data_IF_618096721411
#
_entry.id   IF_618096721411
#
_cell.length_a   1.000
_cell.length_b   1.000
_cell.length_c   1.000
_cell.angle_alpha   90.00
_cell.angle_beta   90.00
_cell.angle_gamma   90.00
#
_symmetry.space_group_name_H-M   'P 1'
#
loop_
_entity.id
_entity.type
_entity.pdbx_description
1 polymer ?
#
# COMPACT_ATOMS: atom_id res chain seq x y z
N UNK A 1 -18.08 -25.43 -1.91
CA UNK A 1 -17.77 -23.32 -1.48
C UNK A 1 -17.25 -23.08 -0.20
N UNK A 2 -16.64 -23.03 0.33
CA UNK A 2 -15.92 -22.85 1.61
C UNK A 2 -15.65 -21.34 1.61
N UNK A 3 -15.94 -20.28 1.75
CA UNK A 3 -15.59 -19.16 2.32
C UNK A 3 -15.11 -18.51 2.93
N UNK A 4 -13.90 -18.47 2.42
CA UNK A 4 -12.71 -18.07 3.94
C UNK A 4 -12.81 -16.98 4.12
N UNK A 5 -12.97 -16.70 6.24
CA UNK A 5 -12.84 -15.48 6.22
C UNK A 5 -11.48 -14.70 6.45
N UNK A 6 -11.19 -13.90 5.66
CA UNK A 6 -9.96 -13.35 5.46
C UNK A 6 -10.09 -12.21 6.71
N UNK A 7 -9.61 -12.14 8.35
CA UNK A 7 -9.81 -11.27 9.01
C UNK A 7 -8.74 -10.20 8.46
N UNK A 8 -9.06 -9.17 7.93
CA UNK A 8 -8.31 -8.04 7.48
C UNK A 8 -7.57 -7.32 8.52
N UNK A 9 -6.44 -8.01 9.61
CA UNK A 9 -6.09 -6.79 10.41
C UNK A 9 -5.99 -5.48 10.56
N UNK A 10 -6.70 -4.60 11.42
CA UNK A 10 -6.82 -3.56 10.99
C UNK A 10 -5.37 -2.59 11.66
N UNK A 11 -4.22 -3.52 12.12
CA UNK A 11 -3.25 -2.67 13.15
C UNK A 11 -2.81 -1.70 12.52
N UNK A 12 -2.18 -1.25 11.07
CA UNK A 12 -1.19 -0.54 10.67
C UNK A 12 -1.41 0.77 11.17
N UNK A 13 -2.73 0.84 10.93
CA UNK A 13 -3.18 2.77 11.07
C UNK A 13 -4.08 2.70 12.08
N UNK A 14 -4.48 2.62 13.17
CA UNK A 14 -5.15 2.10 14.23
C UNK A 14 -4.06 2.75 15.52
N UNK A 15 -2.66 2.38 15.23
CA UNK A 15 -2.13 2.53 16.35
C UNK A 15 -1.35 3.91 16.25
N UNK A 16 -1.11 4.69 15.50
CA UNK A 16 -1.21 5.81 14.83
C UNK A 16 -1.73 7.17 15.83
N UNK A 17 -2.98 6.85 15.95
CA UNK A 17 -4.36 7.39 16.73
C UNK A 17 -3.95 7.38 18.11
N UNK A 18 -3.29 6.38 18.79
CA UNK A 18 -2.99 6.30 20.51
C UNK A 18 -2.03 7.55 20.83
N UNK A 19 -1.01 7.90 20.02
CA UNK A 19 0.05 8.46 20.46
C UNK A 19 0.56 9.65 19.54
N UNK A 20 -0.69 10.67 18.48
CA UNK A 20 -0.50 12.22 18.04
C UNK A 20 -0.72 12.86 19.17
N UNK A 21 0.20 12.96 20.50
CA UNK A 21 -0.36 14.14 21.09
C UNK A 21 0.35 15.35 20.42
N UNK A 22 -0.91 15.75 19.65
CA UNK A 22 -0.76 17.02 19.08
C UNK A 22 -0.07 18.39 19.93
N UNK A 23 0.78 18.19 20.53
CA UNK A 23 1.28 19.38 21.30
C UNK A 23 0.74 20.59 20.13
N UNK A 24 0.22 21.25 20.05
CA UNK A 24 -0.15 22.44 19.39
C UNK A 24 0.48 23.65 20.10
N UNK A 25 1.70 23.82 20.04
CA UNK A 25 2.41 25.08 20.47
C UNK A 25 2.01 26.36 19.63
N UNK A 26 0.57 26.84 20.42
CA UNK A 26 0.15 28.06 19.99
C UNK A 26 1.19 29.31 19.94
N UNK A 27 2.31 29.44 18.87
CA UNK A 27 2.70 30.77 18.44
C UNK A 27 2.08 32.02 18.64
N UNK A 28 1.84 32.82 19.87
CA UNK A 28 1.40 33.97 19.79
C UNK A 28 2.42 34.90 19.69
N UNK A 29 3.08 35.51 18.26
CA UNK A 29 3.87 36.40 17.50
C UNK A 29 3.42 37.55 18.34
N UNK A 30 3.81 38.49 19.42
CA UNK A 30 3.71 39.47 19.62
C UNK A 30 4.01 40.41 18.61
N UNK A 31 2.94 41.62 17.84
CA UNK A 31 2.87 42.24 16.62
C UNK A 31 3.14 43.74 18.04
N UNK A 32 4.80 44.54 18.05
CA UNK A 32 4.81 46.00 18.93
C UNK A 32 3.64 46.87 18.62
N UNK A 33 2.52 47.44 19.88
CA UNK A 33 2.21 48.61 19.99
C UNK A 33 2.88 49.71 20.10
N UNK A 34 2.94 50.87 19.20
CA UNK A 34 3.44 51.77 19.95
C UNK A 34 3.03 52.47 21.17
N UNK A 35 3.61 53.14 21.68
CA UNK A 35 3.75 53.76 23.60
C UNK A 35 2.17 54.33 23.82
N UNK A 36 1.98 53.98 24.95
CA UNK A 36 1.00 54.54 25.46
C UNK A 36 1.37 56.08 26.65
N UNK A 37 0.94 57.00 27.11
CA UNK A 37 0.77 56.36 28.92
C UNK A 37 -0.58 56.80 28.92
N UNK A 38 -1.17 55.71 30.23
CA UNK A 38 -2.15 56.18 31.63
C UNK A 38 -3.31 55.31 31.49
N UNK A 39 -2.63 54.54 32.34
CA UNK A 39 -2.85 53.88 33.69
C UNK A 39 -2.51 52.58 34.78
N UNK A 40 -2.86 52.93 35.82
CA UNK A 40 -2.63 51.59 37.02
C UNK A 40 -2.49 50.04 36.83
N UNK A 41 -1.94 49.65 37.46
CA UNK A 41 -1.52 47.80 37.33
C UNK A 41 -2.77 47.36 38.00
N UNK A 42 -3.38 46.47 37.17
CA UNK A 42 -4.24 45.13 37.57
C UNK A 42 -3.57 43.71 37.11
N UNK A 43 -3.46 42.52 38.18
CA UNK A 43 -2.95 41.39 37.71
C UNK A 43 -3.78 40.67 36.65
N UNK A 44 -3.36 40.54 35.20
CA UNK A 44 -3.90 39.83 34.36
C UNK A 44 -3.38 38.54 34.86
N UNK A 45 -4.22 37.47 35.36
CA UNK A 45 -3.93 36.40 35.35
C UNK A 45 -4.84 36.18 34.12
N UNK A 46 -4.43 35.76 32.29
CA UNK A 46 -5.19 35.78 31.40
C UNK A 46 -5.98 34.15 31.65
N UNK A 47 -7.15 34.08 32.62
CA UNK A 47 -7.83 32.86 32.39
C UNK A 47 -7.81 31.63 31.12
N UNK A 48 -8.07 30.96 31.17
CA UNK A 48 -7.53 30.06 29.53
C UNK A 48 -9.35 30.41 29.26
N UNK A 49 -8.92 30.57 27.37
CA UNK A 49 -10.21 31.20 26.36
C UNK A 49 -11.06 30.32 26.57
N UNK A 50 -11.14 29.24 26.84
CA UNK A 50 -11.84 27.84 26.95
C UNK A 50 -11.87 26.99 28.02
N UNK A 51 -13.32 26.17 28.67
CA UNK A 51 -12.98 25.21 29.42
C UNK A 51 -12.40 23.88 28.93
N UNK A 52 -12.10 23.02 29.84
CA UNK A 52 -11.52 21.53 29.51
C UNK A 52 -12.45 21.33 28.30
N UNK A 53 -13.74 20.92 29.00
CA UNK A 53 -14.46 20.49 28.42
C UNK A 53 -14.60 20.75 26.55
N UNK A 54 -14.54 22.09 26.63
CA UNK A 54 -14.25 23.22 25.17
C UNK A 54 -13.06 22.64 24.44
N UNK A 55 -12.26 22.62 24.99
CA UNK A 55 -11.00 21.82 24.77
C UNK A 55 -10.95 20.90 24.35
N UNK A 56 -11.92 19.76 24.79
CA UNK A 56 -11.47 18.30 24.79
C UNK A 56 -12.98 18.11 23.30
N UNK A 57 -13.91 18.80 23.05
CA UNK A 57 -14.51 18.50 22.05
C UNK A 57 -13.94 19.29 20.89
N UNK A 58 -13.05 20.29 20.49
CA UNK A 58 -12.51 20.69 19.74
C UNK A 58 -11.49 19.92 19.14
N UNK A 59 -10.72 18.97 20.52
CA UNK A 59 -9.68 17.71 20.18
C UNK A 59 -10.35 17.12 19.40
N UNK A 60 -11.34 16.53 19.69
CA UNK A 60 -12.30 15.00 19.20
C UNK A 60 -12.77 15.33 18.02
N UNK A 61 -13.42 16.68 17.25
CA UNK A 61 -13.94 17.16 16.35
C UNK A 61 -12.57 17.20 14.99
N UNK A 62 -11.42 17.62 15.80
CA UNK A 62 -10.66 17.67 14.46
C UNK A 62 -9.99 16.44 14.26
N UNK A 63 -9.84 15.52 15.41
CA UNK A 63 -9.45 14.03 15.56
C UNK A 63 -10.51 13.48 14.15
N UNK A 64 -11.75 13.46 14.41
CA UNK A 64 -12.81 13.06 13.80
C UNK A 64 -12.37 13.49 11.97
N UNK A 65 -12.34 14.97 11.67
CA UNK A 65 -11.77 15.04 10.56
C UNK A 65 -10.09 14.76 10.09
N UNK A 66 -9.89 14.53 10.70
CA UNK A 66 -8.27 14.13 10.61
C UNK A 66 -8.37 12.31 9.85
N UNK A 67 -9.78 11.80 10.71
CA UNK A 67 -9.36 10.59 10.39
C UNK A 67 -10.34 10.36 9.11
N UNK A 68 -11.07 10.90 8.67
CA UNK A 68 -12.34 11.23 8.08
C UNK A 68 -11.41 11.30 5.97
N UNK A 69 -9.95 12.29 6.58
CA UNK A 69 -9.20 12.58 5.38
C UNK A 69 -8.14 11.44 5.33
N UNK A 70 -7.79 11.09 6.40
CA UNK A 70 -7.24 9.83 6.24
C UNK A 70 -7.78 8.16 5.37
N UNK A 71 -8.64 7.92 5.96
CA UNK A 71 -9.55 7.04 5.23
C UNK A 71 -9.71 7.20 4.12
N UNK A 72 -9.80 8.79 3.43
CA UNK A 72 -10.23 8.85 2.35
C UNK A 72 -9.11 8.33 1.03
N UNK A 73 -8.23 8.90 1.85
CA UNK A 73 -6.92 8.22 0.61
C UNK A 73 -6.12 6.97 1.44
N UNK A 74 -6.17 6.69 2.71
CA UNK A 74 -5.42 5.66 3.06
C UNK A 74 -6.32 4.29 2.71
N UNK A 75 -7.93 4.61 2.78
CA UNK A 75 -8.86 3.36 2.54
C UNK A 75 -8.75 3.19 0.91
N UNK A 76 -8.04 4.01 -0.22
CA UNK A 76 -8.02 3.75 -1.57
C UNK A 76 -6.73 2.95 -1.82
N UNK A 77 -5.97 3.07 -1.51
CA UNK A 77 -4.98 2.52 -1.55
C UNK A 77 -5.01 1.20 -0.67
N UNK A 78 -5.27 0.71 0.45
CA UNK A 78 -5.76 -0.17 1.35
C UNK A 78 -6.56 -1.13 0.26
N UNK A 79 -7.18 -0.58 -0.60
CA UNK A 79 -8.42 -1.45 -1.68
C UNK A 79 -7.55 -1.62 -2.82
N UNK A 80 -6.50 -0.83 -3.17
CA UNK A 80 -5.73 -1.21 -4.16
C UNK A 80 -4.95 -2.07 -4.08
N UNK A 81 -4.37 -2.23 -2.77
CA UNK A 81 -3.31 -3.03 -2.02
C UNK A 81 -4.16 -4.50 -1.94
N UNK A 82 -5.03 -4.63 -1.84
CA UNK A 82 -5.90 -6.11 -1.33
C UNK A 82 -6.22 -6.67 -2.86
N UNK A 83 -6.57 -5.86 -3.97
CA UNK A 83 -6.80 -5.90 -5.19
C UNK A 83 -5.52 -6.32 -5.96
N UNK A 84 -4.39 -6.00 -5.83
CA UNK A 84 -3.09 -6.65 -6.05
C UNK A 84 -2.55 -7.91 -5.57
N UNK A 85 -2.50 -7.91 -4.51
CA UNK A 85 -2.42 -8.85 -3.45
C UNK A 85 -3.21 -10.25 -3.55
N UNK A 86 -4.35 -9.68 -3.84
CA UNK A 86 -5.48 -11.21 -4.32
C UNK A 86 -4.98 -11.49 -5.95
N UNK A 87 -4.97 -10.34 -6.50
CA UNK A 87 -4.15 -10.72 -8.22
C UNK A 87 -3.24 -12.17 -8.05
N UNK A 88 -2.08 -11.16 -7.31
CA UNK A 88 -0.87 -12.08 -7.50
C UNK A 88 -0.83 -13.41 -6.81
N UNK A 89 -1.94 -13.26 -5.75
CA UNK A 89 -1.90 -14.88 -5.05
C UNK A 89 -2.60 -15.78 -5.66
N UNK A 90 -3.48 -15.77 -6.91
CA UNK A 90 -3.88 -15.59 -7.48
C UNK A 90 -3.05 -16.74 -9.18
N UNK A 91 -2.31 -15.52 -9.42
CA UNK A 91 -0.81 -16.42 -10.64
C UNK A 91 0.38 -16.66 -9.84
N UNK A 92 0.30 -17.06 -8.39
CA UNK A 92 1.00 -17.48 -7.91
C UNK A 92 0.63 -19.30 -7.13
N UNK A 93 -0.64 -19.62 -7.83
CA UNK A 93 -1.27 -21.22 -7.91
C UNK A 93 -0.18 -21.88 -8.38
N UNK A 94 0.38 -23.04 -8.30
CA UNK A 94 1.16 -24.13 -8.77
C UNK A 94 0.84 -24.34 -10.05
N UNK A 95 -0.75 -24.25 -10.33
CA UNK A 95 -1.40 -25.11 -11.55
C UNK A 95 -0.80 -23.76 -12.38
N UNK A 96 -0.57 -22.65 -12.55
CA UNK A 96 -0.35 -21.69 -13.12
C UNK A 96 0.89 -21.15 -13.68
N UNK A 97 2.00 -22.47 -12.94
CA UNK A 97 3.62 -22.13 -12.85
C UNK A 97 3.57 -23.70 -13.97
N UNK A 98 2.36 -24.63 -14.00
CA UNK A 98 2.60 -25.64 -14.52
C UNK A 98 2.20 -26.01 -16.20
N UNK A 99 3.09 -26.01 -17.24
CA UNK A 99 2.29 -25.91 -18.43
C UNK A 99 1.55 -26.97 -18.93
N UNK A 100 1.29 -27.48 -18.09
CA UNK A 100 0.64 -29.06 -18.49
C UNK A 100 -1.31 -28.70 -18.03
N UNK A 101 -1.18 -27.79 -17.54
CA UNK A 101 -2.76 -27.00 -16.88
C UNK A 101 -3.23 -26.15 -18.09
N UNK A 102 -2.40 -25.36 -19.07
CA UNK A 102 -2.80 -24.77 -20.52
C UNK A 102 -3.21 -26.11 -21.42
N UNK A 103 -4.62 -25.74 -21.58
CA UNK A 103 -5.33 -26.78 -22.64
C UNK A 103 -5.09 -26.36 -24.11
N UNK A 104 -4.94 -24.90 -24.09
CA UNK A 104 -4.50 -24.57 -25.82
C UNK A 104 -3.11 -23.63 -25.38
N UNK A 105 -2.92 -23.22 -26.69
CA UNK A 105 -2.17 -22.14 -26.60
C UNK A 105 -2.89 -20.70 -26.49
N UNK A 106 -4.08 -20.30 -26.89
CA UNK A 106 -5.23 -19.84 -26.20
C UNK A 106 -5.15 -19.10 -24.87
N UNK A 107 -5.28 -20.73 -23.90
CA UNK A 107 -5.17 -20.39 -22.62
C UNK A 107 -4.27 -19.65 -22.40
N UNK A 108 -2.70 -19.55 -23.02
CA UNK A 108 -1.74 -18.79 -22.38
C UNK A 108 -1.90 -17.19 -22.84
N UNK A 109 -2.78 -16.87 -23.62
CA UNK A 109 -3.24 -15.56 -23.80
C UNK A 109 -4.04 -14.98 -22.96
N UNK A 110 -4.90 -16.12 -22.32
CA UNK A 110 -6.34 -15.48 -20.82
C UNK A 110 -5.06 -15.21 -20.32
N UNK A 111 -3.80 -15.93 -19.51
CA UNK A 111 -3.24 -15.69 -18.60
C UNK A 111 -2.06 -14.48 -18.81
N UNK A 112 -1.83 -14.29 -19.89
CA UNK A 112 -1.07 -12.89 -20.45
C UNK A 112 -2.23 -12.05 -20.13
N UNK A 113 -3.55 -11.81 -20.12
CA UNK A 113 -4.21 -10.51 -19.74
C UNK A 113 -4.84 -10.63 -18.53
N UNK A 114 -4.14 -11.52 -17.89
CA UNK A 114 -4.43 -11.69 -16.03
C UNK A 114 -3.53 -11.44 -15.56
N UNK A 115 -1.88 -11.51 -15.94
CA UNK A 115 -0.82 -10.66 -16.09
C UNK A 115 -0.87 -9.33 -16.30
N UNK A 116 -1.52 -8.78 -16.91
CA UNK A 116 -1.19 -7.77 -17.40
C UNK A 116 -2.30 -6.80 -16.88
N UNK A 117 -3.36 -7.49 -16.51
CA UNK A 117 -4.54 -6.81 -15.34
C UNK A 117 -3.57 -6.70 -14.03
N UNK A 118 -2.68 -7.32 -13.85
CA UNK A 118 -1.88 -7.25 -12.37
C UNK A 118 -0.75 -6.37 -12.63
N UNK A 119 -0.32 -6.12 -13.62
CA UNK A 119 0.64 -5.12 -13.91
C UNK A 119 -0.13 -3.61 -14.04
N UNK A 120 -1.38 -3.69 -14.48
CA UNK A 120 -1.95 -2.53 -14.43
C UNK A 120 -2.41 -2.06 -13.09
N UNK A 121 -2.74 -2.56 -12.29
CA UNK A 121 -2.87 -2.34 -11.09
C UNK A 121 -1.67 -2.24 -10.33
N UNK A 122 -0.96 -2.93 -10.24
CA UNK A 122 0.35 -2.06 -9.46
C UNK A 122 0.98 -1.33 -9.85
N UNK A 123 1.09 -0.16 -11.14
CA UNK A 123 0.90 1.00 -11.64
C UNK A 123 -0.22 1.76 -11.22
N UNK A 124 -1.21 1.46 -11.01
CA UNK A 124 -2.53 2.37 -10.36
C UNK A 124 -1.75 2.04 -8.46
N UNK A 125 -1.36 1.50 -8.30
CA UNK A 125 -1.00 1.08 -6.82
C UNK A 125 0.44 1.69 -6.51
N UNK A 126 0.90 1.73 -7.37
CA UNK A 126 2.52 3.08 -7.29
C UNK A 126 1.94 4.09 -7.54
N UNK A 127 1.39 4.88 -8.44
CA UNK A 127 0.18 5.99 -8.46
C UNK A 127 -0.14 6.79 -7.10
N UNK A 128 -0.93 6.35 -6.18
CA UNK A 128 -1.76 6.70 -5.39
C UNK A 128 -0.41 6.31 -4.42
N UNK A 129 0.52 5.57 -4.41
CA UNK A 129 1.67 6.13 -3.34
C UNK A 129 2.53 7.54 -3.11
N UNK A 130 2.32 7.52 -4.93
CA UNK A 130 3.46 8.66 -5.11
C UNK A 130 2.59 9.94 -5.02
N UNK A 131 1.78 10.12 -5.09
CA UNK A 131 0.42 10.93 -4.77
C UNK A 131 -0.11 10.79 -3.63
N UNK A 132 0.20 10.28 -2.30
CA UNK A 132 -0.13 10.04 -1.08
C UNK A 132 0.29 11.65 -0.45
N UNK A 133 0.97 12.31 -0.49
CA UNK A 133 1.04 13.46 -0.14
C UNK A 133 0.07 14.83 -0.50
N UNK A 134 0.29 14.94 -1.68
CA UNK A 134 -0.82 15.61 -2.50
C UNK A 134 -2.30 15.66 -1.98
N UNK A 135 -2.33 14.32 -1.99
CA UNK A 135 -4.11 13.50 -2.04
C UNK A 135 -3.92 13.69 -0.47
N UNK A 136 -3.32 13.50 0.22
CA UNK A 136 -3.58 13.86 1.95
C UNK A 136 -3.69 14.96 2.48
N UNK A 137 -2.96 16.16 2.06
CA UNK A 137 -3.34 17.48 2.26
C UNK A 137 -4.05 17.96 1.23
N UNK A 138 -4.45 17.82 0.66
CA UNK A 138 -5.98 18.08 -0.38
C UNK A 138 -7.22 17.32 0.70
N UNK A 139 -6.67 16.12 1.07
CA UNK A 139 -8.15 15.85 2.11
C UNK A 139 -8.08 16.64 3.12
N UNK A 140 -6.99 16.77 3.68
CA UNK A 140 -7.33 17.74 5.16
C UNK A 140 -7.54 18.77 5.07
N UNK A 141 -7.08 19.80 4.07
CA UNK A 141 -7.90 20.93 3.70
C UNK A 141 -9.48 20.88 3.44
N UNK A 142 -10.13 19.89 3.01
CA UNK A 142 -11.27 19.58 2.38
C UNK A 142 -11.87 19.49 3.78
N UNK A 143 -11.51 19.06 4.98
CA UNK A 143 -12.16 18.87 6.43
C UNK A 143 -12.15 20.18 7.13
N UNK A 144 -11.53 21.16 5.83
CA UNK A 144 -11.63 22.34 6.86
C UNK A 144 -10.42 22.19 8.34
N UNK A 145 -9.70 21.57 7.75
CA UNK A 145 -8.56 21.67 9.22
C UNK A 145 -7.19 23.39 8.44
N UNK A 146 -7.37 24.21 9.04
CA UNK A 146 -6.25 25.19 8.68
C UNK A 146 -4.55 24.59 8.14
N UNK A 147 -4.61 25.31 7.22
CA UNK A 147 -3.15 24.70 6.42
C UNK A 147 -1.89 24.44 7.00
N UNK A 148 -1.82 25.13 8.30
CA UNK A 148 -0.42 24.42 9.14
C UNK A 148 -0.41 23.73 9.63
N UNK A 149 -1.91 22.93 10.29
CA UNK A 149 -2.34 22.33 11.03
C UNK A 149 -2.26 21.60 10.25
N UNK A 150 -3.15 20.89 8.93
CA UNK A 150 -2.71 19.89 8.02
C UNK A 150 -1.12 19.56 7.73
N UNK A 151 -0.89 20.35 7.56
CA UNK A 151 0.67 20.28 6.53
C UNK A 151 1.54 19.48 7.99
N UNK A 152 1.72 19.41 9.14
CA UNK A 152 2.15 18.97 10.09
C UNK A 152 1.57 17.58 10.66
N UNK A 153 0.15 17.36 10.09
CA UNK A 153 -0.38 16.18 10.23
C UNK A 153 -0.32 15.41 8.82
N UNK A 154 -0.23 16.02 8.06
CA UNK A 154 0.15 15.36 6.75
C UNK A 154 1.56 14.60 6.87
N UNK A 155 2.38 15.74 7.31
CA UNK A 155 4.04 14.84 7.64
C UNK A 155 4.17 14.02 8.73
N UNK A 156 3.54 14.27 9.70
CA UNK A 156 3.75 13.11 11.00
C UNK A 156 3.32 11.51 9.99
N UNK A 157 1.70 11.92 9.60
CA UNK A 157 1.18 10.82 8.62
C UNK A 157 1.77 10.08 7.85
N UNK A 158 2.96 10.70 7.10
CA UNK A 158 3.48 10.16 5.68
C UNK A 158 5.18 9.86 6.40
N UNK A 159 5.57 10.57 7.16
CA UNK A 159 6.85 9.71 8.32
C UNK A 159 6.56 8.27 8.42
N UNK A 160 5.44 8.16 8.99
CA UNK A 160 5.15 6.96 9.49
C UNK A 160 4.64 5.23 8.54
N UNK A 161 4.85 5.75 7.86
CA UNK A 161 4.73 4.92 6.24
C UNK A 161 5.94 4.26 6.27
N UNK A 162 6.04 2.97 6.17
CA UNK A 162 7.30 2.00 5.66
C UNK A 162 7.36 2.31 4.10
N UNK A 163 7.50 3.18 3.86
CA UNK A 163 7.99 3.27 2.47
C UNK A 163 9.40 2.64 1.47
N UNK A 164 10.58 2.27 2.65
CA UNK A 164 11.23 1.67 2.32
C UNK A 164 10.52 0.12 1.72
N UNK A 165 9.97 -0.26 2.95
CA UNK A 165 9.26 -1.89 2.24
C UNK A 165 7.88 -2.05 1.54
N UNK A 166 7.38 -0.88 1.34
CA UNK A 166 6.55 -0.30 0.29
C UNK A 166 7.02 -0.30 -1.17
N UNK A 167 8.14 0.39 -1.60
CA UNK A 167 9.06 0.61 -2.70
C UNK A 167 9.62 -0.70 -3.16
N UNK A 168 10.13 -1.60 -1.96
CA UNK A 168 11.25 -2.84 -2.03
C UNK A 168 9.82 -4.05 -2.72
N UNK A 169 8.79 -3.88 -1.94
CA UNK A 169 7.65 -4.86 -2.63
C UNK A 169 6.74 -4.52 -4.36
N UNK A 170 6.86 -2.88 -4.59
CA UNK A 170 6.56 -2.95 -5.77
C UNK A 170 7.57 -2.77 -6.56
N UNK A 171 8.97 -3.51 -6.55
CA UNK A 171 10.03 -3.57 -7.43
C UNK A 171 10.00 -4.71 -7.59
N UNK A 172 9.97 -5.31 -6.36
CA UNK A 172 9.51 -6.98 -6.54
C UNK A 172 8.41 -7.86 -7.33
N UNK A 173 7.38 -6.81 -7.23
CA UNK A 173 6.02 -7.29 -8.22
C UNK A 173 6.42 -7.27 -9.51
N UNK A 174 6.95 -5.82 -10.16
CA UNK A 174 7.83 -5.92 -10.87
C UNK A 174 8.63 -6.74 -11.76
N UNK A 175 9.17 -7.38 -11.05
CA UNK A 175 10.00 -8.32 -11.17
C UNK A 175 9.43 -9.56 -11.41
N UNK A 176 8.44 -10.29 -10.64
CA UNK A 176 7.95 -11.32 -10.31
C UNK A 176 6.93 -11.12 -12.06
N UNK A 177 6.50 -10.23 -12.23
CA UNK A 177 5.70 -9.76 -13.40
C UNK A 177 6.96 -9.83 -14.94
N UNK A 178 7.47 -9.49 -14.55
CA UNK A 178 8.79 -9.40 -16.10
C UNK A 178 8.86 -11.33 -16.00
N UNK A 179 9.05 -11.73 -14.84
CA UNK A 179 9.61 -13.38 -14.96
C UNK A 179 8.84 -13.84 -15.30
N UNK A 180 7.22 -13.74 -15.29
CA UNK A 180 5.84 -14.60 -15.43
C UNK A 180 5.84 -14.60 -17.02
N UNK A 181 5.92 -13.26 -17.44
CA UNK A 181 5.93 -12.79 -18.84
C UNK A 181 7.03 -13.61 -19.99
N UNK A 182 7.93 -13.98 -19.05
CA UNK A 182 8.93 -14.66 -20.14
C UNK A 182 9.06 -16.19 -20.06
N UNK A 183 8.03 -16.68 -18.60
CA UNK A 183 7.33 -17.70 -18.65
C UNK A 183 6.63 -18.04 -19.47
N UNK A 184 5.21 -17.48 -19.65
CA UNK A 184 4.45 -17.49 -20.48
C UNK A 184 4.94 -17.41 -22.06
N UNK A 185 5.48 -17.00 -22.54
CA UNK A 185 6.22 -16.49 -23.78
C UNK A 185 6.95 -17.84 -24.27
N UNK A 186 8.22 -18.79 -23.28
CA UNK A 186 8.42 -19.42 -22.85
C UNK A 186 7.62 -20.92 -23.58
N UNK A 187 6.22 -20.51 -23.21
CA UNK A 187 5.22 -21.83 -23.47
C UNK A 187 4.86 -21.65 -24.73
N UNK A 188 4.23 -20.22 -25.03
CA UNK A 188 3.95 -19.90 -26.85
C UNK A 188 5.06 -20.69 -28.00
N UNK A 189 6.39 -20.22 -27.20
CA UNK A 189 7.22 -20.64 -28.37
C UNK A 189 7.28 -22.18 -28.58
N UNK A 190 7.39 -22.64 -27.32
CA UNK A 190 8.06 -24.25 -27.30
C UNK A 190 6.76 -25.05 -27.07
N UNK A 191 5.93 -24.79 -27.39
CA UNK A 191 3.99 -25.16 -27.29
C UNK A 191 4.23 -26.96 -27.88
N UNK A 192 3.91 -27.75 -27.16
CA UNK A 192 4.17 -28.94 -27.29
C UNK A 192 5.55 -29.95 -27.55
N UNK A 193 6.43 -29.37 -26.65
CA UNK A 193 7.39 -29.93 -26.55
C UNK A 193 7.62 -30.40 -25.00
N UNK A 194 6.61 -30.27 -24.60
CA UNK A 194 6.56 -30.91 -23.05
C UNK A 194 5.69 -31.96 -22.90
N UNK A 195 5.65 -32.82 -22.21
CA UNK A 195 4.92 -34.14 -21.50
C UNK A 195 4.46 -33.71 -20.02
N UNK A 196 3.16 -34.06 -19.28
CA UNK A 196 3.25 -34.25 -18.30
C UNK A 196 3.88 -35.51 -17.14
N UNK A 197 4.87 -34.86 -16.05
CA UNK A 197 6.11 -35.53 -15.69
C UNK A 197 4.91 -36.50 -15.11
N UNK A 198 6.48 -37.52 -13.68
CA UNK A 198 5.67 -38.20 -12.78
C UNK A 198 5.07 -37.84 -11.83
N UNK A 199 5.46 -36.72 -11.41
CA UNK A 199 4.27 -35.86 -10.20
C UNK A 199 3.22 -34.41 -11.20
N UNK A 200 2.30 -34.86 -10.04
CA UNK A 200 1.26 -33.43 -10.54
C UNK A 200 2.17 -32.24 -10.57
N UNK A 201 2.10 -31.19 -10.93
CA UNK A 201 2.98 -29.62 -11.49
C UNK A 201 3.87 -29.84 -11.78
N UNK A 202 4.49 -30.93 -12.16
CA UNK A 202 5.62 -31.45 -13.39
C UNK A 202 5.42 -31.43 -14.79
N UNK A 203 6.46 -30.65 -15.17
CA UNK A 203 7.22 -31.05 -16.88
C UNK A 203 7.91 -31.67 -17.08
N UNK A 204 7.77 -32.53 -18.11
CA UNK A 204 9.25 -32.96 -18.67
C UNK A 204 9.62 -32.59 -20.10
N UNK A 205 10.39 -32.43 -20.48
CA UNK A 205 10.62 -31.65 -21.85
C UNK A 205 12.27 -32.84 -22.69
N UNK A 206 12.18 -33.05 -23.74
CA UNK A 206 12.80 -34.38 -24.33
C UNK A 206 14.34 -33.51 -24.72
N UNK A 207 13.96 -31.94 -24.85
CA UNK A 207 15.24 -31.38 -24.77
C UNK A 207 15.80 -30.87 -23.28
N UNK A 208 16.95 -31.02 -22.83
CA UNK A 208 17.91 -30.59 -21.67
C UNK A 208 17.89 -29.23 -21.46
N UNK A 209 17.68 -28.10 -22.46
CA UNK A 209 18.17 -26.75 -22.19
C UNK A 209 16.85 -26.15 -22.26
N UNK A 210 15.91 -26.81 -23.22
CA UNK A 210 14.30 -26.18 -22.53
C UNK A 210 13.88 -26.62 -20.69
N UNK A 211 13.98 -28.07 -20.99
CA UNK A 211 13.99 -28.23 -18.75
C UNK A 211 14.98 -27.54 -18.32
N UNK A 212 16.13 -26.81 -18.66
CA UNK A 212 17.08 -25.90 -17.59
C UNK A 212 15.90 -24.48 -17.45
N UNK A 213 16.00 -24.39 -19.02
CA UNK A 213 15.40 -22.90 -19.14
C UNK A 213 13.88 -22.50 -18.23
N UNK A 214 13.16 -23.85 -18.30
CA UNK A 214 11.42 -23.75 -17.30
C UNK A 214 11.92 -23.84 -16.48
N UNK A 215 13.09 -24.95 -15.08
CA UNK A 215 13.03 -24.82 -14.13
C UNK A 215 13.45 -23.65 -13.56
N UNK A 216 14.17 -22.64 -14.43
CA UNK A 216 15.26 -21.52 -14.13
C UNK A 216 14.20 -20.46 -14.00
N UNK A 217 12.97 -20.21 -15.04
CA UNK A 217 12.02 -19.65 -15.09
C UNK A 217 10.67 -19.41 -13.79
N UNK A 218 11.02 -20.59 -13.69
CA UNK A 218 9.91 -21.33 -12.27
C UNK A 218 10.39 -21.33 -10.80
N UNK A 219 11.55 -21.21 -10.69
CA UNK A 219 12.15 -20.96 -9.58
C UNK A 219 12.45 -19.64 -9.18
N UNK A 220 12.97 -18.84 -10.39
CA UNK A 220 13.08 -17.56 -10.33
C UNK A 220 11.10 -16.67 -9.61
N UNK A 221 10.54 -17.21 -10.10
CA UNK A 221 8.99 -16.68 -9.98
C UNK A 221 8.77 -17.13 -8.36
N UNK A 222 8.87 -18.13 -8.19
CA UNK A 222 8.74 -18.88 -6.81
C UNK A 222 9.75 -18.09 -5.69
N UNK A 223 11.00 -17.38 -6.19
CA UNK A 223 11.39 -16.88 -5.14
C UNK A 223 10.97 -15.64 -5.13
N UNK A 224 10.89 -14.70 -6.47
CA UNK A 224 10.43 -13.58 -6.18
C UNK A 224 9.04 -13.64 -5.06
N UNK A 225 8.11 -14.60 -5.47
CA UNK A 225 7.11 -14.45 -5.14
C UNK A 225 7.08 -14.68 -3.76
N UNK A 226 8.22 -15.53 -2.62
CA UNK A 226 7.94 -15.59 -1.85
C UNK A 226 8.36 -14.41 -0.98
N UNK A 227 9.82 -13.69 -1.32
CA UNK A 227 9.89 -12.32 -1.01
C UNK A 227 8.97 -11.39 -0.97
N UNK A 228 7.81 -11.61 -2.02
CA UNK A 228 7.07 -10.61 -1.96
C UNK A 228 5.83 -10.54 -0.71
N UNK A 229 5.70 -12.05 -0.45
CA UNK A 229 4.99 -12.68 0.70
C UNK A 229 5.43 -11.93 2.41
N UNK A 230 6.65 -11.58 1.90
CA UNK A 230 7.50 -11.66 3.39
C UNK A 230 7.41 -10.19 3.66
N UNK A 231 7.33 -9.40 2.55
CA UNK A 231 6.91 -8.00 2.78
C UNK A 231 5.41 -7.72 2.72
N UNK A 232 4.44 -8.53 2.70
CA UNK A 232 3.50 -7.96 2.57
C UNK A 232 3.23 -8.81 3.98
N UNK A 233 3.61 -9.40 5.09
CA UNK A 233 3.83 -10.19 5.98
C UNK A 233 4.50 -8.66 7.10
N UNK A 234 6.02 -8.61 6.95
CA UNK A 234 6.33 -7.17 7.59
C UNK A 234 5.28 -5.80 7.50
N UNK A 235 4.60 -6.13 6.48
CA UNK A 235 3.82 -4.72 6.63
C UNK A 235 2.67 -5.03 7.85
N UNK A 236 2.12 -6.22 7.61
CA UNK A 236 1.07 -6.17 9.02
C UNK A 236 1.55 -6.56 10.50
N UNK A 237 3.12 -6.45 10.25
CA UNK A 237 3.10 -6.64 11.96
C UNK A 237 3.75 -5.26 12.37
#
# INVERSE_FOLDING_TARGET
>A
MNVFPIRSSPYIFCALFVSVSVTLHAQTHPVPPSQTPGAKPGPSKTAPKYTEEQMQEMISKLEDRIQKAAEAVLGRIRKEETDVHLRFSYLRKPERLDPNYFKSKEDITIWRDSLKELKDKEIGLDKLYAEADQDLGNALIQQRINQSIADQIKNELLKSFPWNIIKKKSDLMREYIAEHDDLLAFYDKNWGSWKPGSEPGTATFSDNQLATTFQSLKEKINATGKQIDEQYKVMLE
#
